data_IF_524807478738
#
_entry.id   IF_524807478738
#
_cell.length_a   1.000
_cell.length_b   1.000
_cell.length_c   1.000
_cell.angle_alpha   90.00
_cell.angle_beta   90.00
_cell.angle_gamma   90.00
#
_symmetry.space_group_name_H-M   'P 1'
#
loop_
_entity.id
_entity.type
_entity.pdbx_description
1 polymer ?
#
# COMPACT_ATOMS: atom_id res chain seq x y z
N UNK A 1 28.62 20.65 -12.68
CA UNK A 1 27.36 21.49 -13.14
C UNK A 1 27.05 21.69 -15.04
N UNK A 2 27.47 21.29 -15.60
CA UNK A 2 27.19 21.60 -16.87
C UNK A 2 26.45 20.44 -17.76
N UNK A 3 26.68 19.35 -17.52
CA UNK A 3 25.96 18.09 -17.77
C UNK A 3 24.33 17.81 -18.02
N UNK A 4 24.17 18.17 -16.67
CA UNK A 4 22.49 17.40 -16.26
C UNK A 4 21.49 18.45 -16.79
N UNK A 5 22.17 19.82 -17.43
CA UNK A 5 21.30 20.72 -18.44
C UNK A 5 20.91 20.46 -19.71
N UNK A 6 22.01 19.20 -20.08
CA UNK A 6 21.61 18.86 -21.93
C UNK A 6 20.50 18.36 -21.85
N UNK A 7 20.64 16.99 -20.39
CA UNK A 7 19.43 15.79 -20.75
C UNK A 7 18.24 16.68 -20.59
N UNK A 8 17.71 17.53 -20.05
CA UNK A 8 16.40 18.16 -19.77
C UNK A 8 16.25 19.35 -21.23
N UNK A 9 16.97 20.05 -22.05
CA UNK A 9 16.87 20.72 -23.03
C UNK A 9 16.43 19.79 -24.43
N UNK A 10 16.71 18.68 -24.52
CA UNK A 10 16.19 17.63 -25.80
C UNK A 10 15.23 16.77 -25.30
N UNK A 11 14.29 16.96 -23.75
CA UNK A 11 13.05 16.35 -23.56
C UNK A 11 11.72 17.01 -24.29
N UNK A 12 12.31 17.96 -24.17
CA UNK A 12 10.54 18.91 -25.50
C UNK A 12 10.50 19.01 -26.84
N UNK A 13 11.67 17.93 -27.42
CA UNK A 13 11.38 17.57 -28.53
C UNK A 13 10.53 16.19 -28.47
N UNK A 14 10.38 15.90 -27.26
CA UNK A 14 10.25 13.87 -27.26
C UNK A 14 8.59 14.79 -27.88
N UNK A 15 7.62 15.35 -27.31
CA UNK A 15 6.42 15.35 -27.48
C UNK A 15 6.12 15.34 -29.06
N UNK A 16 7.07 16.18 -30.23
CA UNK A 16 6.31 16.88 -31.34
C UNK A 16 6.48 15.30 -32.34
N UNK A 17 7.31 14.23 -31.95
CA UNK A 17 7.59 13.64 -32.97
C UNK A 17 7.12 12.18 -33.12
N UNK A 18 5.38 12.20 -32.50
CA UNK A 18 4.85 11.07 -31.90
C UNK A 18 4.11 10.64 -33.18
N UNK A 19 4.66 11.33 -34.50
CA UNK A 19 3.94 11.28 -35.85
C UNK A 19 4.21 10.48 -37.55
N UNK A 20 5.62 10.10 -36.75
CA UNK A 20 6.60 9.68 -38.13
C UNK A 20 7.20 8.53 -38.06
N UNK A 21 6.88 7.17 -37.93
CA UNK A 21 7.72 5.63 -38.43
C UNK A 21 9.27 5.68 -37.35
N UNK A 22 8.52 4.69 -36.44
CA UNK A 22 9.42 3.91 -35.65
C UNK A 22 10.67 3.50 -36.39
N UNK A 23 10.44 2.75 -37.51
CA UNK A 23 11.56 1.83 -38.07
C UNK A 23 12.71 2.59 -38.75
N UNK A 24 12.99 3.93 -39.05
CA UNK A 24 13.65 4.74 -39.92
C UNK A 24 14.74 5.04 -38.57
N UNK A 25 14.22 5.48 -37.47
CA UNK A 25 14.84 6.21 -36.09
C UNK A 25 15.81 4.93 -35.18
N UNK A 26 15.22 4.08 -35.47
CA UNK A 26 15.67 2.98 -34.82
C UNK A 26 17.07 2.37 -35.42
N UNK A 27 16.97 2.10 -37.15
CA UNK A 27 18.55 1.84 -37.97
C UNK A 27 19.10 2.78 -38.14
N UNK A 28 18.78 4.61 -37.48
CA UNK A 28 19.83 5.64 -37.27
C UNK A 28 20.29 5.68 -36.08
N UNK A 29 20.02 5.38 -35.26
CA UNK A 29 20.30 5.19 -33.92
C UNK A 29 21.45 4.46 -33.32
N UNK A 30 21.30 3.26 -34.07
CA UNK A 30 21.70 2.62 -34.24
C UNK A 30 22.77 2.09 -34.90
N UNK A 31 22.97 2.83 -35.90
CA UNK A 31 24.42 3.12 -36.87
C UNK A 31 25.39 3.83 -36.54
N UNK A 32 24.74 4.84 -35.23
CA UNK A 32 26.21 6.29 -34.69
C UNK A 32 26.43 6.13 -33.25
N UNK A 33 25.58 5.45 -32.41
CA UNK A 33 25.57 5.40 -31.28
C UNK A 33 26.00 3.57 -30.41
N UNK A 34 25.59 2.72 -31.43
CA UNK A 34 25.68 1.03 -31.17
C UNK A 34 26.84 0.96 -30.25
N UNK A 35 26.92 0.91 -29.38
CA UNK A 35 27.17 -0.16 -28.61
C UNK A 35 27.77 -0.20 -26.91
N UNK A 36 28.05 1.23 -26.68
CA UNK A 36 27.83 1.99 -25.16
C UNK A 36 26.64 2.07 -24.82
N UNK A 37 25.70 2.92 -25.06
CA UNK A 37 24.33 3.01 -25.09
C UNK A 37 23.19 1.93 -24.52
N UNK A 38 23.62 0.74 -25.73
CA UNK A 38 23.11 -0.29 -25.22
C UNK A 38 23.34 -0.82 -23.98
N UNK A 39 24.30 -0.74 -23.30
CA UNK A 39 24.45 -1.35 -22.31
C UNK A 39 24.18 -0.35 -21.22
N UNK A 40 24.54 0.35 -21.32
CA UNK A 40 24.00 1.58 -20.46
C UNK A 40 22.38 1.72 -20.35
N UNK A 41 21.87 1.24 -21.62
CA UNK A 41 20.18 1.52 -21.71
C UNK A 41 19.70 -0.39 -20.82
N UNK A 42 20.34 -1.42 -20.97
CA UNK A 42 19.74 -2.54 -20.67
C UNK A 42 20.35 -2.71 -19.58
N UNK A 43 20.85 -1.80 -18.66
CA UNK A 43 21.16 -2.38 -17.88
C UNK A 43 20.31 -1.46 -16.67
N UNK A 44 20.27 -0.34 -17.69
CA UNK A 44 19.05 1.04 -16.99
C UNK A 44 17.31 0.37 -17.06
N UNK A 45 17.29 -0.37 -18.11
CA UNK A 45 16.13 -1.21 -18.09
C UNK A 45 15.86 -2.28 -17.06
N UNK A 46 17.11 -2.90 -16.86
CA UNK A 46 16.92 -3.94 -16.17
C UNK A 46 16.78 -3.85 -14.35
N UNK A 47 17.81 -2.65 -14.24
CA UNK A 47 17.77 -2.24 -12.59
C UNK A 47 16.02 -1.53 -13.18
N UNK A 48 15.45 -0.89 -13.90
CA UNK A 48 14.09 -0.27 -13.80
C UNK A 48 13.10 -1.27 -13.36
N UNK A 49 13.50 -2.58 -14.47
CA UNK A 49 12.62 -4.02 -14.19
C UNK A 49 12.61 -4.41 -12.60
N UNK A 50 13.83 -4.08 -12.01
CA UNK A 50 14.20 -4.90 -10.33
C UNK A 50 13.08 -3.90 -9.63
N UNK A 51 13.05 -2.44 -9.83
CA UNK A 51 12.77 -1.72 -8.70
C UNK A 51 11.05 -2.14 -8.89
N UNK A 52 10.12 -2.08 -10.09
CA UNK A 52 8.91 -2.32 -10.27
C UNK A 52 8.72 -4.04 -10.06
N UNK A 53 9.19 -4.63 -9.87
CA UNK A 53 9.23 -6.00 -9.39
C UNK A 53 9.06 -6.31 -8.15
N UNK A 54 9.62 -5.47 -7.40
CA UNK A 54 8.92 -5.34 -6.12
C UNK A 54 7.39 -4.54 -6.05
N UNK A 55 6.67 -3.73 -6.35
CA UNK A 55 5.63 -3.56 -6.74
C UNK A 55 4.28 -4.65 -7.46
N UNK A 56 5.22 -4.77 -8.72
CA UNK A 56 4.22 -6.30 -8.88
C UNK A 56 4.34 -7.74 -7.88
N UNK A 57 4.98 -7.72 -7.35
CA UNK A 57 5.31 -8.73 -6.28
C UNK A 57 4.31 -8.70 -5.44
N UNK A 58 3.86 -6.97 -4.79
CA UNK A 58 3.46 -7.06 -3.67
C UNK A 58 1.80 -6.94 -3.79
N UNK A 59 1.61 -6.65 -5.46
CA UNK A 59 0.05 -6.50 -6.26
C UNK A 59 -0.12 -8.16 -6.13
N UNK A 60 0.75 -9.27 -6.35
CA UNK A 60 0.52 -10.68 -6.46
C UNK A 60 0.28 -10.95 -5.05
N UNK A 61 0.89 -10.86 -4.35
CA UNK A 61 0.88 -11.58 -2.89
C UNK A 61 -0.52 -10.75 -2.35
N UNK A 62 -0.51 -9.74 -2.71
CA UNK A 62 -1.99 -9.09 -1.86
C UNK A 62 -3.16 -9.84 -2.44
N UNK A 63 -3.32 -9.62 -3.78
CA UNK A 63 -3.98 -10.53 -4.89
C UNK A 63 -4.40 -11.86 -4.49
N UNK A 64 -3.28 -12.55 -4.20
CA UNK A 64 -3.53 -14.20 -3.18
C UNK A 64 -3.38 -14.13 -1.97
N UNK A 65 -3.35 -13.53 -0.73
CA UNK A 65 -4.01 -13.36 0.42
C UNK A 65 -5.55 -12.94 -0.03
N UNK A 66 -6.19 -12.09 -0.59
CA UNK A 66 -7.47 -11.90 -0.60
C UNK A 66 -8.02 -13.05 -1.26
N UNK A 67 -7.48 -13.19 -2.30
CA UNK A 67 -8.33 -15.12 -2.79
C UNK A 67 -8.30 -16.08 -1.81
N UNK A 68 -7.23 -16.22 -1.37
CA UNK A 68 -6.53 -17.22 0.01
C UNK A 68 -8.09 -16.77 1.03
N UNK A 69 -8.69 -15.70 1.56
CA UNK A 69 -9.16 -15.34 2.64
C UNK A 69 -10.30 -15.16 2.06
N UNK A 70 -10.78 -15.16 0.65
CA UNK A 70 -12.24 -14.95 0.38
C UNK A 70 -13.31 -15.30 0.85
N UNK A 71 -13.44 -16.57 1.12
CA UNK A 71 -14.54 -17.52 1.78
C UNK A 71 -14.46 -17.06 3.01
N UNK A 72 -13.83 -16.84 3.91
CA UNK A 72 -13.51 -16.59 5.27
C UNK A 72 -14.24 -14.43 5.40
N UNK A 73 -13.99 -13.90 4.54
CA UNK A 73 -14.63 -12.79 4.28
C UNK A 73 -15.82 -12.60 3.48
N UNK A 74 -16.39 -13.34 2.20
CA UNK A 74 -17.67 -13.64 1.91
C UNK A 74 -18.44 -14.18 3.05
N UNK A 75 -18.20 -15.34 3.97
CA UNK A 75 -19.22 -15.82 5.09
C UNK A 75 -19.28 -14.50 6.26
N UNK A 76 -18.27 -13.67 6.35
CA UNK A 76 -18.41 -12.30 7.45
C UNK A 76 -18.98 -11.25 6.62
N UNK A 77 -19.46 -11.33 5.47
CA UNK A 77 -19.46 -10.04 4.28
C UNK A 77 -18.76 -9.04 4.64
N UNK A 78 -17.44 -9.35 4.81
CA UNK A 78 -16.27 -7.59 4.70
C UNK A 78 -16.01 -7.45 3.60
N UNK A 79 -15.00 -6.47 3.54
CA UNK A 79 -13.81 -6.10 2.48
C UNK A 79 -13.11 -6.07 3.54
N UNK A 80 -12.16 -6.35 2.40
CA UNK A 80 -10.33 -6.61 3.24
C UNK A 80 -10.03 -5.22 4.18
N UNK A 81 -10.25 -3.95 3.76
CA UNK A 81 -10.10 -3.01 4.85
C UNK A 81 -11.23 -3.29 6.21
N UNK A 82 -12.38 -3.96 6.14
CA UNK A 82 -13.01 -3.90 7.08
C UNK A 82 -12.54 -4.97 7.95
N UNK A 83 -11.80 -6.17 6.95
CA UNK A 83 -10.96 -7.20 7.90
C UNK A 83 -10.14 -6.64 8.92
N UNK A 84 -9.18 -5.96 7.89
CA UNK A 84 -8.23 -5.39 8.68
C UNK A 84 -8.54 -4.36 9.90
N UNK A 85 -9.12 -3.93 10.05
CA UNK A 85 -9.74 -2.92 11.22
C UNK A 85 -9.97 -4.04 12.23
N UNK A 86 -10.99 -4.67 11.50
CA UNK A 86 -11.81 -5.84 13.07
C UNK A 86 -10.15 -6.79 13.53
N UNK A 87 -9.45 -7.55 12.63
CA UNK A 87 -8.22 -8.03 13.13
C UNK A 87 -7.66 -7.11 14.10
N UNK A 88 -7.11 -5.85 13.85
CA UNK A 88 -6.03 -5.00 14.43
C UNK A 88 -7.20 -4.65 15.97
N UNK A 89 -8.52 -4.53 16.07
CA UNK A 89 -8.88 -4.43 16.98
C UNK A 89 -9.04 -5.94 18.05
N UNK A 90 -9.36 -6.55 17.02
CA UNK A 90 -8.72 -8.10 17.95
C UNK A 90 -8.00 -8.14 18.43
N UNK A 91 -6.86 -8.25 18.31
CA UNK A 91 -5.72 -8.34 18.38
C UNK A 91 -5.42 -7.00 19.51
N UNK A 92 -5.31 -5.68 19.86
CA UNK A 92 -5.08 -4.89 20.65
C UNK A 92 -6.15 -4.30 21.61
N UNK A 93 -7.59 -5.30 21.35
CA UNK A 93 -8.65 -4.44 21.95
C UNK A 93 -9.58 -3.31 21.44
N UNK A 94 -9.63 -2.49 22.65
CA UNK A 94 -10.23 -1.35 22.43
C UNK A 94 -9.25 -0.25 21.98
N UNK A 95 -9.94 0.41 20.87
CA UNK A 95 -8.66 1.40 20.10
C UNK A 95 -9.28 3.14 19.79
N UNK A 96 -8.46 3.80 19.77
CA UNK A 96 -8.90 5.04 19.12
C UNK A 96 -9.50 5.15 18.05
N UNK A 97 -9.73 5.92 17.28
CA UNK A 97 -10.16 5.97 15.61
C UNK A 97 -8.62 6.45 15.08
N UNK A 98 -7.74 7.77 16.21
CA UNK A 98 -6.68 8.03 15.87
C UNK A 98 -5.81 7.21 15.43
N UNK A 99 -5.50 6.27 16.82
CA UNK A 99 -4.66 4.89 16.50
C UNK A 99 -5.13 4.05 15.63
N UNK A 100 -6.26 3.78 15.42
CA UNK A 100 -5.93 3.25 13.82
C UNK A 100 -5.99 3.57 12.71
N UNK A 101 -6.07 4.86 12.67
CA UNK A 101 -6.06 5.53 11.78
C UNK A 101 -4.18 5.26 11.09
N UNK A 102 -3.51 5.43 12.30
CA UNK A 102 -1.89 5.62 12.54
C UNK A 102 -1.24 4.37 11.89
N UNK A 103 -2.40 3.03 12.57
CA UNK A 103 -2.36 1.76 11.94
C UNK A 103 -2.21 1.32 11.10
N UNK A 104 -3.21 1.64 10.22
CA UNK A 104 -3.96 1.49 8.99
C UNK A 104 -3.33 2.18 7.90
N UNK A 105 -2.63 3.42 8.13
CA UNK A 105 -1.88 4.37 7.28
C UNK A 105 -3.12 4.93 5.98
N UNK A 106 -4.17 5.47 6.81
CA UNK A 106 -5.32 5.94 6.37
C UNK A 106 -5.49 7.30 7.59
N UNK A 107 -6.33 7.91 6.37
CA UNK A 107 -6.81 9.52 7.18
C UNK A 107 -7.77 9.20 8.54
N UNK A 108 -7.86 9.90 8.97
CA UNK A 108 -9.20 9.32 10.05
C UNK A 108 -10.85 9.61 9.73
N UNK A 109 -10.64 10.68 8.17
CA UNK A 109 -12.37 10.46 7.87
C UNK A 109 -12.36 8.87 7.19
N UNK A 110 -11.09 8.67 6.28
CA UNK A 110 -11.34 7.14 5.52
C UNK A 110 -11.82 5.96 6.65
N UNK A 111 -10.48 6.38 7.94
CA UNK A 111 -10.85 5.08 8.83
C UNK A 111 -12.16 5.13 9.62
N UNK A 112 -13.03 6.44 9.61
CA UNK A 112 -13.81 6.26 10.52
C UNK A 112 -14.83 6.05 9.75
N UNK A 113 -15.31 6.45 8.29
CA UNK A 113 -16.37 5.59 7.14
C UNK A 113 -16.25 4.13 7.17
N UNK A 114 -14.96 3.69 7.60
CA UNK A 114 -15.12 2.52 7.47
C UNK A 114 -15.69 1.65 8.28
N UNK A 115 -15.27 2.34 9.79
CA UNK A 115 -15.85 2.28 11.18
C UNK A 115 -17.48 2.39 10.89
N UNK A 116 -18.13 3.24 10.56
CA UNK A 116 -19.15 3.49 10.41
C UNK A 116 -19.92 2.67 10.07
N UNK A 117 -19.83 1.81 8.56
CA UNK A 117 -20.32 0.72 7.97
C UNK A 117 -20.28 -0.38 9.05
N UNK A 118 -18.68 -1.07 9.65
CA UNK A 118 -18.77 -1.54 10.45
C UNK A 118 -19.80 -1.46 11.88
N UNK A 119 -19.79 -0.51 12.42
CA UNK A 119 -21.02 -0.16 13.03
C UNK A 119 -22.37 -0.54 13.00
N UNK A 120 -22.72 -0.25 11.98
CA UNK A 120 -24.43 -0.27 11.10
C UNK A 120 -24.28 -2.00 10.59
N UNK A 121 -23.07 -2.76 10.63
CA UNK A 121 -23.51 -4.23 10.00
C UNK A 121 -22.87 -4.83 11.36
N UNK A 122 -23.41 -4.22 12.85
CA UNK A 122 -23.15 -4.33 14.19
C UNK A 122 -21.70 -5.66 14.48
N UNK A 123 -20.38 -5.37 14.01
CA UNK A 123 -19.51 -5.70 14.33
C UNK A 123 -18.60 -5.08 15.08
N UNK A 124 -18.46 -3.36 15.32
CA UNK A 124 -18.15 -2.82 16.19
C UNK A 124 -19.16 -1.75 16.81
N UNK A 125 -18.33 -1.17 17.93
CA UNK A 125 -19.02 -0.69 18.92
C UNK A 125 -18.32 0.86 18.84
N UNK A 126 -18.94 1.95 18.91
CA UNK A 126 -18.47 3.06 19.30
C UNK A 126 -18.62 3.81 20.97
N UNK A 127 -17.38 4.21 21.02
CA UNK A 127 -17.55 4.66 22.75
C UNK A 127 -16.40 6.15 23.01
N UNK A 128 -17.70 6.78 23.06
CA UNK A 128 -17.23 8.48 23.77
C UNK A 128 -16.34 8.06 24.74
N UNK A 129 -15.73 8.80 24.93
CA UNK A 129 -14.71 9.15 26.07
C UNK A 129 -15.79 10.26 26.82
N UNK A 130 -15.81 9.99 28.28
CA UNK A 130 -16.05 10.61 29.50
C UNK A 130 -15.71 12.03 29.38
N UNK A 131 -14.18 11.64 29.40
CA UNK A 131 -13.37 12.50 29.88
C UNK A 131 -13.07 13.25 28.91
N UNK A 132 -13.01 13.23 27.33
CA UNK A 132 -12.83 13.95 26.32
C UNK A 132 -13.51 13.53 25.04
N UNK A 133 -15.07 14.22 24.98
CA UNK A 133 -16.59 13.63 24.07
C UNK A 133 -15.60 14.12 22.49
N UNK A 134 -14.27 14.52 22.27
CA UNK A 134 -13.78 14.49 21.23
C UNK A 134 -12.94 13.18 21.03
N UNK A 135 -12.42 12.37 21.66
CA UNK A 135 -12.13 11.24 21.56
C UNK A 135 -13.16 9.69 21.22
N UNK A 136 -12.84 9.25 20.35
CA UNK A 136 -13.94 7.84 20.14
C UNK A 136 -13.13 6.83 19.98
N UNK A 137 -13.66 5.64 21.14
CA UNK A 137 -12.76 4.73 20.82
C UNK A 137 -13.64 3.66 20.00
N UNK A 138 -13.23 2.45 19.37
CA UNK A 138 -13.75 1.40 18.73
C UNK A 138 -13.14 0.49 19.31
N UNK A 139 -14.32 -0.84 19.41
CA UNK A 139 -14.31 -2.08 19.62
C UNK A 139 -14.36 -3.00 18.93
N UNK A 140 -14.50 -4.10 18.99
CA UNK A 140 -15.49 -5.48 18.33
C UNK A 140 -16.66 -5.69 19.13
N UNK A 141 -17.88 -5.81 18.22
CA UNK A 141 -19.28 -6.01 19.31
C UNK A 141 -18.70 -7.57 19.83
N UNK A 142 -19.26 -7.63 21.04
CA UNK A 142 -19.20 -8.97 21.97
C UNK A 142 -20.39 -10.31 21.35
N UNK A 143 -21.20 -9.78 20.20
CA UNK A 143 -22.00 -11.06 20.10
C UNK A 143 -21.11 -10.98 18.44
N UNK A 144 -21.11 -9.95 17.72
CA UNK A 144 -19.83 -10.18 16.58
C UNK A 144 -18.58 -11.12 16.69
N UNK A 145 -17.86 -10.86 17.58
CA UNK A 145 -16.50 -11.96 17.98
C UNK A 145 -17.26 -13.10 18.74
N UNK A 146 -18.47 -13.79 19.49
CA UNK A 146 -18.82 -15.11 19.85
C UNK A 146 -19.28 -15.68 18.29
N UNK A 147 -19.80 -15.25 17.23
CA UNK A 147 -20.85 -15.39 16.36
C UNK A 147 -19.52 -15.54 15.04
N UNK A 148 -18.41 -14.83 15.35
CA UNK A 148 -17.10 -14.91 14.18
C UNK A 148 -16.28 -15.47 14.70
N UNK A 149 -16.04 -16.31 15.71
CA UNK A 149 -15.03 -17.13 16.15
C UNK A 149 -14.04 -17.60 15.73
N UNK A 150 -15.11 -18.78 14.83
CA UNK A 150 -14.62 -19.83 13.97
C UNK A 150 -13.53 -19.31 12.74
N UNK A 151 -14.43 -18.60 12.13
CA UNK A 151 -13.97 -18.00 11.33
C UNK A 151 -12.79 -16.99 11.38
N UNK A 152 -12.38 -16.30 12.07
CA UNK A 152 -11.13 -15.74 12.87
C UNK A 152 -10.45 -16.77 13.11
N UNK A 153 -10.39 -17.97 13.79
CA UNK A 153 -9.60 -18.97 14.47
C UNK A 153 -9.48 -19.65 12.65
N UNK A 154 -10.15 -19.86 11.65
CA UNK A 154 -9.64 -20.61 10.52
C UNK A 154 -8.67 -19.59 9.55
N UNK A 155 -8.58 -18.27 9.74
CA UNK A 155 -7.50 -17.17 9.11
C UNK A 155 -6.55 -17.34 9.47
N UNK A 156 -6.30 -17.71 11.11
CA UNK A 156 -5.32 -17.69 11.72
C UNK A 156 -4.41 -18.94 11.53
N UNK A 157 -5.18 -20.00 11.66
CA UNK A 157 -4.77 -21.60 10.90
C UNK A 157 -4.26 -21.36 10.31
N UNK A 158 -4.81 -21.04 8.41
CA UNK A 158 -4.49 -21.08 7.37
C UNK A 158 -3.38 -20.08 6.92
N UNK A 159 -3.39 -19.12 8.05
CA UNK A 159 -2.07 -18.00 7.73
C UNK A 159 -0.76 -18.70 8.35
N UNK A 160 -1.28 -19.53 9.54
CA UNK A 160 0.09 -20.28 10.21
C UNK A 160 0.50 -21.54 9.46
N UNK A 161 -0.59 -22.53 8.58
CA UNK A 161 0.18 -23.34 7.97
C UNK A 161 0.68 -23.02 6.53
N UNK A 162 0.47 -21.68 6.31
CA UNK A 162 1.30 -21.32 5.17
C UNK A 162 2.45 -20.77 5.73
N UNK A 163 2.81 -20.11 6.38
CA UNK A 163 3.82 -19.74 6.88
C UNK A 163 4.94 -21.19 7.66
N UNK A 164 4.12 -21.82 8.09
CA UNK A 164 4.78 -23.09 8.43
C UNK A 164 5.83 -24.14 7.66
N UNK A 165 5.62 -23.54 6.15
CA UNK A 165 6.27 -24.00 5.53
C UNK A 165 7.45 -23.52 4.99
N UNK A 166 8.13 -22.70 5.41
CA UNK A 166 8.70 -21.39 5.38
C UNK A 166 10.08 -21.80 6.46
N UNK A 167 11.31 -22.33 6.35
CA UNK A 167 12.50 -22.31 7.37
C UNK A 167 12.72 -20.50 8.20
N UNK A 168 13.41 -20.74 9.37
CA UNK A 168 13.50 -19.96 10.23
C UNK A 168 13.97 -18.39 9.28
N UNK A 169 14.78 -19.17 8.34
CA UNK A 169 16.07 -18.06 7.68
C UNK A 169 14.91 -17.58 6.64
N UNK A 170 13.97 -17.84 6.07
CA UNK A 170 12.98 -17.40 5.06
C UNK A 170 12.18 -16.80 5.75
N UNK A 171 12.10 -16.80 7.25
CA UNK A 171 10.98 -16.26 7.83
C UNK A 171 11.40 -14.76 8.21
N UNK A 172 13.16 -15.06 8.60
CA UNK A 172 13.56 -13.72 8.83
C UNK A 172 14.08 -12.85 7.87
N UNK A 173 13.87 -13.38 6.32
CA UNK A 173 14.52 -12.77 5.58
C UNK A 173 13.19 -11.89 4.76
N UNK A 174 11.78 -12.39 4.83
CA UNK A 174 10.79 -12.07 4.20
C UNK A 174 10.65 -10.72 5.45
N UNK A 175 10.68 -11.00 7.21
CA UNK A 175 10.15 -9.84 7.35
C UNK A 175 11.52 -8.58 7.97
N UNK A 176 13.02 -8.73 7.43
CA UNK A 176 13.50 -7.50 6.49
C UNK A 176 13.28 -7.18 5.35
N UNK A 177 12.98 -7.82 4.41
CA UNK A 177 12.87 -7.07 3.22
C UNK A 177 11.35 -6.26 3.59
N UNK A 178 10.77 -6.97 4.64
CA UNK A 178 9.06 -6.31 4.41
C UNK A 178 9.82 -4.40 5.02
N UNK A 179 10.30 -4.75 6.32
CA UNK A 179 10.80 -3.96 7.00
C UNK A 179 11.34 -2.92 6.33
N UNK A 180 12.36 -3.24 5.28
CA UNK A 180 12.96 -2.24 4.37
C UNK A 180 12.09 -1.87 3.72
N UNK A 181 11.06 -2.36 2.87
CA UNK A 181 10.17 -2.09 1.81
C UNK A 181 9.62 -0.73 2.74
N UNK A 182 8.75 -1.07 4.29
CA UNK A 182 8.18 -0.16 4.12
C UNK A 182 8.65 1.20 4.97
N UNK A 183 10.22 1.20 5.35
CA UNK A 183 10.96 2.31 5.59
C UNK A 183 11.22 3.32 4.94
N UNK A 184 11.22 2.48 3.81
CA UNK A 184 11.44 3.41 1.85
C UNK A 184 10.29 4.40 1.80
N UNK A 185 9.05 3.65 2.32
CA UNK A 185 8.16 3.94 2.01
C UNK A 185 7.89 5.20 2.23
N UNK A 186 7.62 5.12 3.78
CA UNK A 186 7.49 5.95 5.36
C UNK A 186 8.48 7.04 4.78
N UNK A 187 9.64 6.93 4.53
CA UNK A 187 10.83 8.29 4.00
C UNK A 187 10.47 9.42 2.90
N UNK A 188 9.59 8.29 2.08
CA UNK A 188 8.84 9.28 1.18
C UNK A 188 7.37 9.85 0.98
N UNK A 189 6.26 9.54 2.72
CA UNK A 189 5.33 10.14 2.62
C UNK A 189 5.41 11.43 3.50
N UNK A 190 6.86 11.82 3.81
CA UNK A 190 6.84 12.99 4.57
C UNK A 190 7.15 14.17 3.91
N UNK A 191 7.12 14.25 2.57
CA UNK A 191 7.34 15.32 1.47
C UNK A 191 6.16 15.52 0.68
N UNK A 192 5.30 15.26 0.76
CA UNK A 192 3.98 15.63 0.30
C UNK A 192 3.24 16.74 1.14
N UNK A 193 3.23 16.49 2.70
CA UNK A 193 2.23 17.25 3.41
C UNK A 193 3.01 18.75 3.59
N UNK A 194 3.57 19.14 2.95
CA UNK A 194 3.92 20.54 3.12
C UNK A 194 3.77 21.52 2.03
N UNK A 195 3.27 20.49 1.19
CA UNK A 195 2.92 21.43 -0.54
C UNK A 195 1.56 21.84 -0.67
N UNK A 196 0.83 21.21 0.71
CA UNK A 196 -0.42 21.52 0.20
C UNK A 196 -0.98 22.94 1.37
N UNK A 197 0.20 23.52 2.12
CA UNK A 197 0.19 24.73 3.20
C UNK A 197 0.05 25.78 2.44
N UNK A 198 0.68 26.17 1.34
CA UNK A 198 0.43 27.03 0.71
C UNK A 198 -0.18 27.38 -0.60
N UNK A 199 -1.38 27.39 -0.85
CA UNK A 199 -2.10 27.89 -1.61
C UNK A 199 -3.30 28.24 -0.28
N UNK A 200 -2.61 29.75 0.01
CA UNK A 200 -4.05 30.63 0.51
C UNK A 200 -4.52 30.96 -0.37
N UNK A 201 -5.97 31.13 -0.20
CA UNK A 201 -7.52 31.65 -0.15
C UNK A 201 -6.96 33.31 0.06
N UNK A 202 -6.28 33.79 -1.06
CA UNK A 202 -6.02 35.15 -1.13
C UNK A 202 -7.41 35.53 -2.43
N UNK A 203 -8.62 36.64 -2.32
CA UNK A 203 -9.49 36.40 -3.73
C UNK A 203 -10.74 37.08 -2.91
N UNK A 204 -10.89 38.19 -2.51
CA UNK A 204 -11.75 39.20 -2.41
C UNK A 204 -13.60 38.43 -3.13
#
# INVERSE_FOLDING_TARGET
MKKVNWIFKKSIDFFVLRRYNYLAYEIFVYKIYGFEMLKEGEEFLKEYNERIDVLKTLKSIMNMIHRNMESEFKDLKITGPQGMIIGILMHHGEMKISDLSDKMGLSSSTVSGIVDRLEKQGMVKRIRSSDDRRVVYVKVDEDFKKRSKESFKNIYERFETIMSKATDEEIADIVKGLNTLKKLIESSSGQSSDNFKKGGFDGC
#
